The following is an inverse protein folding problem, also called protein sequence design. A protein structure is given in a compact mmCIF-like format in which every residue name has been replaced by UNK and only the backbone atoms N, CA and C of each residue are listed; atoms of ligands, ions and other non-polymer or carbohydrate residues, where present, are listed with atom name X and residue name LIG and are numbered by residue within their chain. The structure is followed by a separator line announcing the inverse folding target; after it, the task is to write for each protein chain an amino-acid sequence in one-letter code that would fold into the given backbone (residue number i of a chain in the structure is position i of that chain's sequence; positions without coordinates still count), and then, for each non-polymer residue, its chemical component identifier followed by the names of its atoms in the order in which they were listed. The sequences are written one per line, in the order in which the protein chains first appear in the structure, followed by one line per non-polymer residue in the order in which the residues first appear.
data_IF_904953421112
#
_entry.id   IF_904953421112
#
_cell.length_a   1.000
_cell.length_b   1.000
_cell.length_c   1.000
_cell.angle_alpha   90.00
_cell.angle_beta   90.00
_cell.angle_gamma   90.00
#
_symmetry.space_group_name_H-M   'P 1'
#
loop_
_entity.id
_entity.type
_entity.pdbx_description
1 polymer ?
#
# COMPACT_ATOMS: atom_id res chain seq x y z
N UNK A 1 3.31 -11.05 -16.78
CA UNK A 1 3.95 -10.33 -16.07
C UNK A 1 4.14 -9.39 -16.04
N UNK A 2 4.23 -8.31 -15.44
CA UNK A 2 4.74 -6.93 -14.98
C UNK A 2 5.79 -6.76 -14.84
N UNK A 3 6.08 -5.32 -15.68
CA UNK A 3 7.35 -5.31 -15.86
C UNK A 3 7.94 -4.22 -13.99
N UNK A 4 9.50 -4.40 -14.30
CA UNK A 4 10.00 -3.64 -12.79
C UNK A 4 9.39 -2.15 -12.52
N UNK A 5 9.83 -1.74 -13.66
CA UNK A 5 8.98 -0.44 -14.43
C UNK A 5 7.83 0.12 -13.26
N UNK A 6 6.88 -0.83 -14.02
CA UNK A 6 5.26 -0.98 -13.52
C UNK A 6 4.82 -1.07 -12.03
N UNK A 7 6.27 -1.83 -11.54
CA UNK A 7 5.47 -2.24 -10.44
C UNK A 7 6.52 -1.01 -9.59
N UNK A 8 7.73 -0.53 -9.77
CA UNK A 8 7.86 0.71 -8.74
C UNK A 8 7.16 2.02 -8.95
N UNK A 9 6.60 2.35 -10.39
CA UNK A 9 5.25 3.14 -10.64
C UNK A 9 4.26 2.75 -9.75
N UNK A 10 3.56 1.65 -9.80
CA UNK A 10 3.09 1.59 -8.70
C UNK A 10 3.20 1.74 -7.47
N UNK A 11 4.28 1.54 -6.67
CA UNK A 11 4.59 2.04 -5.16
C UNK A 11 3.93 3.69 -4.63
N UNK A 12 4.18 5.03 -6.04
CA UNK A 12 3.26 6.12 -5.24
C UNK A 12 2.21 5.89 -5.24
N UNK A 13 0.98 5.94 -6.16
CA UNK A 13 -0.37 5.13 -5.88
C UNK A 13 -0.83 4.92 -4.97
N UNK A 14 0.05 3.92 -4.70
CA UNK A 14 -0.49 2.73 -3.06
C UNK A 14 0.25 3.60 -2.01
N UNK A 15 1.23 4.60 -2.14
CA UNK A 15 1.67 5.28 -0.96
C UNK A 15 0.47 6.47 -0.85
N UNK A 16 0.06 7.11 -1.63
CA UNK A 16 -0.88 8.54 -1.67
C UNK A 16 -2.08 7.76 -1.26
N UNK A 17 -2.60 6.49 -1.77
CA UNK A 17 -3.80 6.02 -0.81
C UNK A 17 -4.01 5.84 0.80
N UNK A 18 -2.59 5.17 0.90
CA UNK A 18 -2.16 4.90 2.35
C UNK A 18 -2.37 6.65 2.89
N UNK A 19 -1.71 7.54 2.52
CA UNK A 19 -1.40 8.50 3.45
C UNK A 19 -3.05 9.55 3.49
N UNK A 20 -3.67 9.64 2.67
CA UNK A 20 -5.05 9.61 2.18
C UNK A 20 -5.94 9.21 3.03
N UNK A 21 -5.82 8.13 3.17
CA UNK A 21 -6.81 7.06 4.06
C UNK A 21 -6.19 6.96 5.97
N UNK A 22 -5.16 7.29 6.03
CA UNK A 22 -4.79 7.70 7.56
C UNK A 22 -5.49 9.17 7.88
N UNK A 23 -4.93 10.46 7.11
CA UNK A 23 -5.69 11.22 7.34
C UNK A 23 -7.03 11.63 7.83
N UNK A 24 -8.01 10.50 6.66
CA UNK A 24 -9.12 11.00 6.76
C UNK A 24 -9.59 9.23 8.30
N UNK A 25 -9.08 8.56 8.36
CA UNK A 25 -8.92 8.10 9.65
C UNK A 25 -9.06 9.16 11.20
N UNK A 26 -8.32 9.93 10.98
CA UNK A 26 -8.21 10.61 12.23
C UNK A 26 -9.37 11.36 11.95
N UNK A 27 -9.98 11.93 11.21
CA UNK A 27 -11.49 12.82 11.16
C UNK A 27 -12.44 11.98 12.06
N UNK A 28 -12.44 10.41 12.29
CA UNK A 28 -13.12 9.47 12.92
C UNK A 28 -13.39 8.99 13.98
N UNK A 29 -14.10 9.12 14.94
CA UNK A 29 -13.93 8.53 16.51
C UNK A 29 -13.66 6.73 15.79
N UNK A 30 -12.17 6.43 17.22
CA UNK A 30 -12.19 5.08 17.47
C UNK A 30 -13.48 4.22 17.54
N UNK A 31 -13.44 3.23 16.77
CA UNK A 31 -14.77 2.42 17.07
C UNK A 31 -15.97 2.44 16.18
N UNK A 32 -15.76 4.01 15.08
CA UNK A 32 -17.20 4.32 14.08
C UNK A 32 -16.91 3.35 12.93
N UNK A 33 -17.59 3.35 12.24
CA UNK A 33 -17.55 2.46 11.00
C UNK A 33 -16.63 3.14 9.76
N UNK A 34 -16.53 4.00 9.68
CA UNK A 34 -15.73 4.77 9.10
C UNK A 34 -14.05 5.06 9.41
N UNK A 35 -14.19 4.63 11.45
CA UNK A 35 -12.74 5.14 11.59
C UNK A 35 -12.11 2.93 11.24
N UNK A 36 -12.98 2.30 11.20
CA UNK A 36 -12.23 0.79 11.05
C UNK A 36 -12.73 0.54 9.72
N UNK A 37 -13.14 0.99 8.99
CA UNK A 37 -13.25 0.70 7.46
C UNK A 37 -11.87 1.27 6.64
N UNK A 38 -11.67 2.71 7.32
CA UNK A 38 -10.03 3.38 6.48
C UNK A 38 -9.31 2.12 7.10
N UNK A 39 -9.21 1.42 8.73
CA UNK A 39 -7.96 0.92 9.55
C UNK A 39 -7.93 -0.70 8.69
N UNK A 40 -8.86 -0.87 7.73
CA UNK A 40 -8.93 -2.37 6.96
C UNK A 40 -8.46 -1.76 5.82
N UNK A 41 -8.52 -0.83 5.40
CA UNK A 41 -8.12 -0.42 3.55
C UNK A 41 -6.74 0.11 4.20
N UNK A 42 -6.17 0.86 4.90
CA UNK A 42 -4.53 1.01 4.86
C UNK A 42 -3.67 -0.29 5.51
N UNK A 43 -4.53 -1.33 6.48
CA UNK A 43 -3.96 -2.26 6.42
C UNK A 43 -3.36 -3.29 5.32
N UNK A 44 -4.66 -3.06 4.26
CA UNK A 44 -4.49 -3.91 2.61
C UNK A 44 -3.77 -2.84 2.15
N UNK A 45 -3.57 -1.53 2.15
CA UNK A 45 -2.40 -1.14 1.10
C UNK A 45 -0.81 -1.20 1.67
N UNK A 46 -0.95 -1.31 2.72
CA UNK A 46 0.45 -1.80 3.13
C UNK A 46 1.04 -3.25 3.08
N UNK A 47 -0.26 -4.14 2.95
CA UNK A 47 0.73 -5.75 2.59
C UNK A 47 0.45 -5.16 0.66
N UNK A 48 -0.44 -4.84 -0.21
CA UNK A 48 -0.34 -4.72 -1.64
C UNK A 48 1.21 -4.08 -1.67
N UNK A 49 1.89 -2.73 -0.98
CA UNK A 49 2.92 -2.25 -0.94
C UNK A 49 4.07 -3.07 -0.89
N UNK A 50 3.95 -4.11 0.44
CA UNK A 50 4.94 -4.92 0.55
C UNK A 50 5.66 -6.12 -0.19
N UNK A 51 4.21 -6.34 -0.82
CA UNK A 51 4.27 -6.93 -1.81
C UNK A 51 4.92 -7.36 -3.24
N UNK A 52 4.08 -5.97 -3.90
CA UNK A 52 5.03 -4.98 -4.37
C UNK A 52 6.72 -4.90 -4.63
N UNK A 53 7.13 -4.36 -3.53
CA UNK A 53 8.69 -4.41 -3.20
C UNK A 53 9.40 -5.53 -2.94
N UNK A 54 8.49 -6.52 -2.74
CA UNK A 54 9.21 -7.62 -2.77
C UNK A 54 9.41 -8.54 -3.81
N UNK A 55 8.39 -8.09 -4.65
CA UNK A 55 9.03 -8.62 -5.81
C UNK A 55 9.45 -7.84 -6.88
N UNK A 56 9.99 -6.78 -6.49
CA UNK A 56 11.02 -5.54 -7.29
C UNK A 56 12.37 -6.20 -6.87
N UNK A 57 12.27 -6.44 -5.36
CA UNK A 57 13.64 -7.20 -4.85
C UNK A 57 13.72 -9.00 -5.41
N UNK A 58 12.91 -9.58 -5.57
CA UNK A 58 13.15 -11.09 -6.14
C UNK A 58 13.56 -11.02 -7.70
N UNK A 59 13.04 -9.93 -8.14
CA UNK A 59 13.11 -9.54 -9.61
C UNK A 59 15.07 -9.11 -10.00
N UNK A 60 15.63 -8.37 -8.98
CA UNK A 60 16.86 -7.87 -8.39
C UNK A 60 17.80 -9.08 -8.42
N UNK A 61 17.27 -10.25 -7.22
CA UNK A 61 17.74 -11.24 -6.91
C UNK A 61 18.43 -12.28 -7.82
N UNK A 62 16.83 -12.57 -8.58
CA UNK A 62 17.15 -13.51 -9.73
C UNK A 62 17.90 -13.44 -11.00
N UNK A 63 18.89 -12.19 -10.65
CA UNK A 63 20.04 -11.86 -11.85
C UNK A 63 21.43 -12.25 -11.86
N UNK A 64 21.91 -12.59 -10.01
CA UNK A 64 22.87 -13.16 -9.61
C UNK A 64 23.23 -14.62 -9.76
#
# INVERSE_FOLDING_TARGET
KYTKEELLEAISPVSSVISKCEKAQLKFVKGTFNHTRFKNIIKAMYISKSLIINEVRNMIEGQV
#
